data_IF_864317692974
#
_entry.id   IF_864317692974
#
_cell.length_a   1.000
_cell.length_b   1.000
_cell.length_c   1.000
_cell.angle_alpha   90.00
_cell.angle_beta   90.00
_cell.angle_gamma   90.00
#
_symmetry.space_group_name_H-M   'P 1'
#
loop_
_entity.id
_entity.type
_entity.pdbx_description
1 polymer ?
#
# COMPACT_ATOMS: atom_id res chain seq x y z
N UNK A 1 -13.40 -10.91 -6.18
CA UNK A 1 -12.11 -11.52 -4.93
C UNK A 1 -11.14 -10.60 -4.12
N UNK A 2 -11.19 -10.57 -2.95
CA UNK A 2 -10.29 -9.78 -2.88
C UNK A 2 -9.40 -9.46 -3.36
N UNK A 3 -8.68 -8.48 -3.68
CA UNK A 3 -7.07 -7.79 -4.53
C UNK A 3 -5.98 -8.42 -3.87
N UNK A 4 -6.47 -9.12 -2.30
CA UNK A 4 -5.58 -9.05 -1.43
C UNK A 4 -5.06 -11.13 -1.66
N UNK A 5 -5.89 -11.79 -2.20
CA UNK A 5 -5.61 -13.06 -2.32
C UNK A 5 -4.89 -13.54 -3.61
N UNK A 6 -4.16 -12.77 -4.26
CA UNK A 6 -3.30 -13.04 -4.95
C UNK A 6 -1.96 -13.69 -4.62
N UNK A 7 -1.69 -14.84 -4.84
CA UNK A 7 -0.25 -15.73 -4.53
C UNK A 7 0.84 -14.51 -4.79
N UNK A 8 2.11 -15.14 -4.52
CA UNK A 8 3.22 -14.19 -4.84
C UNK A 8 3.89 -14.16 -6.25
N UNK A 9 3.18 -15.09 -7.10
CA UNK A 9 3.77 -15.16 -8.61
C UNK A 9 2.69 -14.01 -9.18
N UNK A 10 1.63 -13.96 -8.89
CA UNK A 10 0.57 -13.36 -9.70
C UNK A 10 0.85 -11.79 -9.12
N UNK A 11 1.29 -11.73 -8.01
CA UNK A 11 1.56 -10.39 -7.65
C UNK A 11 3.45 -9.26 -8.21
N UNK A 12 4.37 -10.78 -8.61
CA UNK A 12 5.60 -10.34 -9.23
C UNK A 12 5.31 -10.00 -10.68
N UNK A 13 4.17 -10.86 -10.89
CA UNK A 13 3.41 -11.28 -12.65
C UNK A 13 3.11 -9.53 -13.08
N UNK A 14 1.99 -8.89 -12.12
CA UNK A 14 1.45 -7.91 -11.84
C UNK A 14 2.42 -6.90 -12.01
N UNK A 15 3.29 -6.86 -10.90
CA UNK A 15 4.39 -5.50 -11.20
C UNK A 15 4.95 -5.59 -12.04
N UNK A 16 5.66 -6.69 -13.05
CA UNK A 16 6.26 -6.76 -14.50
C UNK A 16 5.46 -6.10 -15.13
N UNK A 17 4.10 -5.60 -15.23
CA UNK A 17 3.59 -4.81 -16.37
C UNK A 17 4.00 -3.02 -16.28
N UNK A 18 4.82 -2.75 -15.34
CA UNK A 18 5.01 -1.74 -14.91
C UNK A 18 6.43 -1.50 -14.72
N UNK A 19 7.45 -2.20 -14.02
CA UNK A 19 8.57 -2.19 -13.57
C UNK A 19 9.01 -3.06 -14.05
N UNK A 20 10.68 -2.83 -14.80
CA UNK A 20 11.11 -3.34 -15.50
C UNK A 20 12.08 -4.25 -14.09
N UNK A 21 13.26 -5.23 -14.84
CA UNK A 21 13.97 -5.77 -13.71
C UNK A 21 13.37 -6.18 -12.04
N UNK A 22 14.39 -5.74 -11.29
CA UNK A 22 14.04 -5.74 -9.88
C UNK A 22 12.96 -7.11 -9.08
N UNK A 23 13.96 -8.13 -9.69
CA UNK A 23 12.78 -9.42 -8.82
C UNK A 23 12.62 -9.62 -7.49
N UNK A 24 13.97 -9.31 -6.95
CA UNK A 24 14.29 -9.47 -5.49
C UNK A 24 13.19 -8.29 -4.92
N UNK A 25 13.19 -7.07 -5.04
CA UNK A 25 12.16 -6.43 -4.58
C UNK A 25 10.76 -6.85 -4.34
N UNK A 26 10.43 -7.10 -6.21
CA UNK A 26 8.75 -7.50 -5.76
C UNK A 26 8.45 -8.98 -5.57
N UNK A 27 9.61 -9.81 -5.33
CA UNK A 27 9.26 -10.78 -4.46
C UNK A 27 9.29 -10.97 -2.83
N UNK A 28 10.20 -10.09 -2.36
CA UNK A 28 10.07 -8.90 -1.39
C UNK A 28 8.36 -8.83 -0.73
N UNK A 29 7.61 -7.79 -1.95
CA UNK A 29 6.64 -7.04 -1.40
C UNK A 29 5.57 -8.06 -1.82
N UNK A 30 5.56 -9.04 -2.53
CA UNK A 30 5.18 -10.16 -2.86
C UNK A 30 4.71 -11.05 -1.31
N UNK A 31 5.62 -11.49 -0.89
CA UNK A 31 5.63 -11.97 0.46
C UNK A 31 5.26 -11.55 1.71
N UNK A 32 5.57 -10.10 1.68
CA UNK A 32 4.99 -9.30 2.53
C UNK A 32 3.29 -9.10 2.18
N UNK A 33 2.75 -9.10 0.87
CA UNK A 33 1.47 -8.89 0.64
C UNK A 33 0.88 -10.13 1.55
N UNK A 34 1.35 -11.46 0.68
CA UNK A 34 0.95 -12.84 1.28
C UNK A 34 0.65 -13.41 2.42
N UNK A 35 1.79 -12.60 2.90
CA UNK A 35 1.95 -12.54 4.91
C UNK A 35 0.76 -12.11 5.48
N UNK A 36 0.33 -10.94 4.78
CA UNK A 36 -0.94 -10.32 5.78
C UNK A 36 -2.02 -11.08 5.33
N UNK A 37 -2.04 -11.76 4.15
CA UNK A 37 -3.17 -12.85 4.21
C UNK A 37 -3.62 -14.40 4.69
N UNK A 38 -2.32 -14.65 4.61
CA UNK A 38 -2.13 -15.33 5.78
C UNK A 38 -2.16 -14.94 7.13
N UNK A 39 -2.10 -13.57 7.28
CA UNK A 39 -2.73 -13.77 8.91
C UNK A 39 -3.75 -13.47 9.22
N UNK A 40 -4.77 -12.70 8.07
CA UNK A 40 -6.20 -12.80 8.07
C UNK A 40 -6.55 -14.20 8.08
N UNK A 41 -6.29 -15.29 7.64
CA UNK A 41 -6.55 -16.66 8.25
C UNK A 41 -6.85 -17.07 9.29
N UNK A 42 -6.00 -16.79 10.06
CA UNK A 42 -5.87 -17.52 11.42
C UNK A 42 -6.49 -16.91 12.46
N UNK A 43 -6.54 -17.52 14.08
CA UNK A 43 -7.63 -16.90 14.64
C UNK A 43 -7.43 -16.01 15.49
N UNK A 44 -8.14 -14.84 16.52
CA UNK A 44 -8.01 -13.54 16.57
C UNK A 44 -6.92 -13.48 17.61
N UNK A 45 -6.63 -14.14 18.39
CA UNK A 45 -5.34 -14.78 19.30
C UNK A 45 -4.04 -14.95 18.79
N UNK A 46 -4.20 -15.98 17.69
CA UNK A 46 -2.88 -15.74 16.82
C UNK A 46 -2.46 -14.87 15.95
N UNK A 47 -3.50 -13.82 15.61
CA UNK A 47 -3.32 -12.49 15.01
C UNK A 47 -2.38 -11.42 15.25
N UNK A 48 -2.62 -11.46 17.07
CA UNK A 48 -1.54 -10.55 17.82
C UNK A 48 -0.54 -10.49 17.89
N UNK A 49 -0.10 -11.64 18.11
CA UNK A 49 1.50 -12.51 17.79
C UNK A 49 2.02 -12.41 16.27
N UNK A 50 1.61 -11.92 15.05
CA UNK A 50 1.73 -11.70 13.90
C UNK A 50 2.03 -10.25 13.51
N UNK A 51 3.47 -9.96 13.20
CA UNK A 51 3.65 -8.78 13.16
C UNK A 51 3.71 -8.14 11.72
N UNK A 52 3.72 -7.08 10.79
CA UNK A 52 4.07 -6.92 9.67
C UNK A 52 5.24 -7.14 9.25
N UNK A 53 5.65 -7.46 8.14
CA UNK A 53 6.68 -8.09 7.65
C UNK A 53 7.11 -6.63 6.58
N UNK A 54 7.68 -5.49 7.66
CA UNK A 54 8.39 -4.24 6.76
C UNK A 54 9.13 -4.76 6.05
N UNK A 55 9.59 -3.65 4.79
CA UNK A 55 10.68 -3.67 3.78
C UNK A 55 11.64 -2.61 3.86
N UNK A 56 12.63 -2.63 3.55
CA UNK A 56 13.78 -1.81 3.33
C UNK A 56 14.11 -2.09 2.02
N UNK A 57 14.02 -1.11 1.35
CA UNK A 57 14.66 -1.30 -0.35
C UNK A 57 15.74 -0.66 -0.15
N UNK A 58 16.58 -0.91 -0.82
CA UNK A 58 18.27 -0.36 -0.90
C UNK A 58 18.82 -0.13 -2.35
N UNK A 59 18.77 1.13 -2.99
CA UNK A 59 19.38 1.16 -4.11
C UNK A 59 19.66 2.60 -4.66
N UNK A 60 19.87 2.53 -5.61
CA UNK A 60 20.24 3.92 -6.15
C UNK A 60 18.89 4.69 -6.63
N UNK A 61 18.99 6.22 -6.65
CA UNK A 61 17.53 6.82 -7.55
C UNK A 61 17.01 6.23 -8.32
N UNK A 62 15.89 6.23 -8.76
CA UNK A 62 15.29 5.94 -10.21
C UNK A 62 15.27 4.64 -10.47
N UNK A 63 15.36 3.47 -9.83
CA UNK A 63 15.85 2.20 -10.01
C UNK A 63 14.38 1.76 -9.94
N UNK A 64 13.16 2.48 -9.35
CA UNK A 64 11.61 2.00 -9.46
C UNK A 64 11.18 1.44 -7.81
N UNK A 65 12.16 1.61 -7.07
CA UNK A 65 12.28 1.41 -5.43
C UNK A 65 10.49 2.21 -4.95
N UNK A 66 9.94 3.29 -5.36
CA UNK A 66 8.84 4.23 -5.01
C UNK A 66 7.88 3.59 -6.14
N UNK A 67 7.97 3.18 -6.94
CA UNK A 67 7.30 2.65 -8.21
C UNK A 67 6.64 1.44 -7.98
N UNK A 68 7.79 0.42 -7.27
CA UNK A 68 6.70 -0.82 -6.58
C UNK A 68 5.81 -0.74 -5.71
N UNK A 69 6.37 0.21 -4.45
CA UNK A 69 5.72 0.49 -3.34
C UNK A 69 3.89 0.70 -4.08
N UNK A 70 3.79 2.41 -4.55
CA UNK A 70 2.67 2.53 -5.30
C UNK A 70 2.32 1.78 -6.04
N UNK A 71 2.72 1.01 -7.00
CA UNK A 71 1.83 -0.21 -7.49
C UNK A 71 1.19 -1.22 -6.90
N UNK A 72 1.89 -1.73 -6.06
CA UNK A 72 1.59 -2.62 -4.94
C UNK A 72 -0.20 -1.99 -4.39
N UNK A 73 0.09 -0.90 -3.68
CA UNK A 73 -1.03 -0.65 -3.56
C UNK A 73 -2.15 0.27 -4.09
N UNK A 74 -2.10 0.48 -5.24
CA UNK A 74 -2.83 0.63 -6.48
C UNK A 74 -3.51 -0.91 -7.01
N UNK A 75 -2.53 -1.73 -6.73
CA UNK A 75 -3.13 -3.28 -7.15
C UNK A 75 -3.94 -3.68 -5.77
N UNK A 76 -3.90 -3.22 -4.51
CA UNK A 76 -4.38 -3.74 -3.58
C UNK A 76 -5.71 -3.18 -2.75
N UNK A 77 -6.11 -2.04 -3.73
CA UNK A 77 -6.73 -0.90 -3.30
C UNK A 77 -6.46 -0.18 -2.15
N UNK A 78 -5.16 -0.47 -1.34
CA UNK A 78 -4.85 0.37 -0.25
C UNK A 78 -3.98 1.75 -0.19
N UNK A 79 -4.57 2.42 0.64
CA UNK A 79 -4.69 3.60 0.82
C UNK A 79 -2.57 3.82 1.26
N UNK A 80 -1.99 5.10 0.11
CA UNK A 80 -0.89 5.00 0.30
C UNK A 80 -0.38 6.65 0.37
N UNK A 81 0.97 6.53 0.78
CA UNK A 81 1.74 7.81 1.42
C UNK A 81 2.80 7.72 0.93
N UNK A 82 3.92 8.87 0.48
CA UNK A 82 4.76 8.89 0.27
C UNK A 82 5.66 10.15 1.13
N UNK A 83 6.62 9.68 2.02
CA UNK A 83 6.89 10.54 2.91
C UNK A 83 8.54 10.98 2.74
N UNK A 84 9.35 11.84 3.09
CA UNK A 84 10.36 11.97 3.16
C UNK A 84 10.75 12.47 4.26
N UNK A 85 12.06 10.97 5.16
CA UNK A 85 12.24 10.93 6.90
C UNK A 85 13.14 12.69 6.73
N UNK A 86 13.64 13.25 6.17
CA UNK A 86 14.21 14.33 6.66
C UNK A 86 13.68 15.54 7.06
N UNK A 87 12.54 15.70 6.35
CA UNK A 87 11.48 16.39 6.76
C UNK A 87 10.83 16.43 8.60
N UNK A 88 11.11 15.39 9.24
CA UNK A 88 11.35 15.16 10.56
C UNK A 88 12.27 15.37 11.75
N UNK A 89 13.96 15.86 10.86
CA UNK A 89 15.07 15.83 10.91
C UNK A 89 15.44 17.14 11.36
N UNK A 90 14.78 17.84 10.11
CA UNK A 90 15.28 19.36 10.25
C UNK A 90 14.95 20.20 10.90
N UNK A 91 16.17 20.62 11.96
CA UNK A 91 16.14 21.47 12.78
C UNK A 91 14.95 22.82 12.17
N UNK A 92 13.97 23.26 12.83
CA UNK A 92 13.13 24.54 12.26
C UNK A 92 11.47 24.23 13.48
N UNK A 93 11.52 25.13 14.54
CA UNK A 93 10.57 26.06 15.14
C UNK A 93 9.38 25.25 14.82
N UNK A 94 8.72 24.05 15.29
CA UNK A 94 7.39 23.75 14.91
C UNK A 94 7.40 22.60 13.59
N UNK A 95 8.04 21.37 13.69
CA UNK A 95 8.53 20.85 12.60
C UNK A 95 7.08 20.02 12.55
N UNK A 96 6.88 19.59 11.24
CA UNK A 96 5.90 18.25 10.95
C UNK A 96 5.79 17.03 12.45
N UNK A 97 4.79 17.01 12.72
CA UNK A 97 4.93 15.99 13.65
C UNK A 97 4.98 14.50 13.30
N UNK A 98 5.30 13.36 13.67
CA UNK A 98 5.65 12.18 13.38
C UNK A 98 4.50 11.44 12.78
N UNK A 99 3.49 11.83 14.02
CA UNK A 99 2.24 11.26 13.62
C UNK A 99 1.16 11.54 12.64
N UNK A 100 1.44 13.19 11.65
CA UNK A 100 1.15 12.87 10.66
C UNK A 100 1.35 12.49 9.69
N UNK A 101 2.27 11.52 9.47
CA UNK A 101 2.22 10.42 8.96
C UNK A 101 1.12 9.52 8.76
N UNK A 102 0.12 9.10 10.09
CA UNK A 102 -0.46 8.62 10.09
C UNK A 102 -1.74 8.99 10.09
N UNK A 103 -2.09 10.41 10.22
CA UNK A 103 -2.91 11.78 9.73
C UNK A 103 -3.19 11.32 8.17
N UNK A 104 -2.37 11.79 7.77
CA UNK A 104 -2.18 12.07 6.39
C UNK A 104 -2.56 10.54 5.43
N UNK A 105 -2.00 9.29 6.01
CA UNK A 105 -2.81 7.95 5.39
C UNK A 105 -4.07 7.64 5.83
N UNK A 106 -4.93 8.32 6.91
CA UNK A 106 -6.07 8.03 7.17
C UNK A 106 -7.27 9.17 6.36
N UNK A 107 -6.72 10.32 6.22
CA UNK A 107 -7.18 11.18 5.16
C UNK A 107 -7.04 10.85 3.77
N UNK A 108 -6.22 10.51 3.08
CA UNK A 108 -6.21 9.66 1.90
C UNK A 108 -6.93 8.15 1.97
N UNK A 109 -6.91 7.55 3.01
CA UNK A 109 -8.46 6.56 3.09
C UNK A 109 -9.89 7.34 2.79
N UNK A 110 -9.98 8.13 3.69
CA UNK A 110 -11.56 9.03 3.91
C UNK A 110 -11.75 9.00 2.56
N UNK A 111 -10.92 9.88 1.48
CA UNK A 111 -11.00 10.27 0.42
C UNK A 111 -11.32 9.42 -0.47
N UNK A 112 -10.37 8.16 -0.42
CA UNK A 112 -10.51 7.09 -1.04
C UNK A 112 -12.14 6.55 -1.50
N UNK A 113 -12.88 6.74 0.09
CA UNK A 113 -13.85 5.66 0.36
C UNK A 113 -14.90 6.81 -0.49
N UNK A 114 -14.88 8.13 -0.05
CA UNK A 114 -15.73 9.29 -0.92
C UNK A 114 -15.68 8.75 -1.97
N UNK A 115 -14.88 8.60 -2.92
CA UNK A 115 -14.71 9.14 -4.10
C UNK A 115 -15.41 7.74 -4.57
N UNK A 116 -14.87 6.38 -4.34
CA UNK A 116 -15.70 5.38 -4.75
C UNK A 116 -17.27 5.00 -4.40
N UNK A 117 -17.72 5.81 -3.23
CA UNK A 117 -19.31 5.86 -3.23
C UNK A 117 -19.92 6.69 -3.67
N UNK A 118 -19.24 7.95 -4.43
CA UNK A 118 -19.83 8.75 -5.57
C UNK A 118 -20.12 7.86 -6.55
N UNK A 119 -18.89 7.17 -7.26
CA UNK A 119 -19.22 6.69 -8.15
C UNK A 119 -19.96 5.72 -8.51
N UNK A 120 -20.39 4.76 -7.10
CA UNK A 120 -21.01 3.58 -6.75
C UNK A 120 -22.74 4.48 -7.26
N UNK A 121 -23.38 5.42 -6.57
CA UNK A 121 -24.52 6.58 -6.70
C UNK A 121 -24.54 7.07 -8.03
N UNK A 122 -23.13 7.48 -8.71
CA UNK A 122 -23.82 8.21 -10.23
C UNK A 122 -24.20 7.08 -10.69
N UNK A 123 -23.63 5.80 -10.67
CA UNK A 123 -24.15 4.04 -11.72
C UNK A 123 -25.57 3.81 -11.43
N UNK A 124 -25.67 3.93 -10.17
CA UNK A 124 -27.06 3.79 -9.47
C UNK A 124 -28.23 4.49 -9.92
N UNK A 125 -27.52 6.06 -9.83
CA UNK A 125 -28.46 7.32 -10.50
C UNK A 125 -28.64 6.97 -12.20
N UNK A 126 -28.10 6.78 -12.72
CA UNK A 126 -27.98 6.40 -14.19
C UNK A 126 -28.52 5.04 -14.42
N UNK A 127 -28.83 3.96 -13.88
CA UNK A 127 -29.66 2.74 -13.95
C UNK A 127 -30.78 3.11 -13.94
N UNK A 128 -31.01 3.83 -12.94
CA UNK A 128 -33.16 4.18 -12.29
C UNK A 128 -33.12 5.23 -13.40
N UNK A 129 -32.44 5.42 -14.55
CA UNK A 129 -33.07 7.24 -15.57
C UNK A 129 -33.29 6.42 -16.46
#
# INVERSE_FOLDING_TARGET
MSQIEKTPREVVEELNKYIVGQYDAKKAVALALRSRWRRLQLSDEERTEIYPKNILMIGPTGVGKTEIARRLAKMTDAPFIKVEASKFTEVGYVGRDVESMIRDLVEVSVNNLRARRQEEHEEDAMRQA
#
